data_IF_001394129542
#
_entry.id   IF_001394129542
#
_cell.length_a   1.000
_cell.length_b   1.000
_cell.length_c   1.000
_cell.angle_alpha   90.00
_cell.angle_beta   90.00
_cell.angle_gamma   90.00
#
_symmetry.space_group_name_H-M   'P 1'
#
loop_
_entity.id
_entity.type
_entity.pdbx_description
1 polymer ?
#
# COMPACT_ATOMS: atom_id res chain seq x y z
N UNK A 1 58.13 -1.49 23.51
CA UNK A 1 57.51 -1.16 21.90
C UNK A 1 56.03 -1.22 22.07
N UNK A 2 55.20 -0.06 21.67
CA UNK A 2 54.22 -0.30 22.08
C UNK A 2 53.68 -0.20 20.66
N UNK A 3 52.69 -0.66 20.29
CA UNK A 3 51.81 -1.50 18.91
C UNK A 3 50.43 -0.42 18.75
N UNK A 4 50.07 0.86 17.98
CA UNK A 4 48.89 1.51 18.05
C UNK A 4 48.57 0.91 17.00
N UNK A 5 47.20 0.03 17.58
CA UNK A 5 45.98 -0.71 16.35
C UNK A 5 45.63 0.36 15.94
N UNK A 6 45.96 1.05 14.80
CA UNK A 6 44.68 2.50 13.67
C UNK A 6 43.52 1.16 13.81
N UNK A 7 42.43 1.39 14.11
CA UNK A 7 41.13 1.06 13.86
C UNK A 7 40.47 2.05 12.54
N UNK A 8 41.08 1.74 11.20
CA UNK A 8 40.51 2.55 10.13
C UNK A 8 38.92 2.20 9.64
N UNK A 9 38.31 3.52 10.07
CA UNK A 9 36.81 3.75 9.42
C UNK A 9 36.67 2.88 8.13
N UNK A 10 36.10 1.44 8.06
CA UNK A 10 36.09 1.49 6.62
C UNK A 10 34.71 1.71 6.19
N UNK A 11 34.46 1.92 4.69
CA UNK A 11 33.37 2.46 4.01
C UNK A 11 32.33 2.34 4.32
N UNK A 12 31.61 3.45 4.77
CA UNK A 12 30.17 3.20 5.31
C UNK A 12 29.38 2.84 3.52
N UNK A 13 29.43 1.17 3.98
CA UNK A 13 28.17 0.59 2.83
C UNK A 13 26.73 1.18 3.29
N UNK A 14 26.32 2.16 1.80
CA UNK A 14 25.09 2.56 2.02
C UNK A 14 24.29 1.23 2.01
N UNK A 15 22.96 1.26 2.60
CA UNK A 15 22.24 0.72 2.66
C UNK A 15 21.36 0.83 1.03
N UNK A 16 20.73 -0.23 0.32
CA UNK A 16 20.13 -0.61 -0.77
C UNK A 16 19.07 0.07 -0.31
N UNK A 17 18.73 1.44 -1.62
CA UNK A 17 17.64 1.65 -1.49
C UNK A 17 16.28 1.31 -1.55
N UNK A 18 15.07 0.99 -1.26
CA UNK A 18 14.12 -0.08 -1.40
C UNK A 18 13.24 0.32 -3.02
N UNK A 19 13.28 -0.97 -3.08
CA UNK A 19 12.24 -1.23 -4.04
C UNK A 19 11.13 -0.25 -4.18
N UNK A 20 10.53 0.35 -4.96
CA UNK A 20 9.00 1.00 -4.35
C UNK A 20 7.87 -0.42 -4.70
N UNK A 21 6.75 -0.31 -4.14
CA UNK A 21 5.74 -1.00 -4.75
C UNK A 21 4.41 -0.06 -5.45
N UNK A 22 4.21 -0.56 -6.65
CA UNK A 22 2.88 0.14 -7.06
C UNK A 22 1.82 -0.85 -7.08
N UNK A 23 0.68 -0.45 -6.52
CA UNK A 23 -0.47 -1.11 -6.58
C UNK A 23 -2.15 -0.66 -6.75
N UNK A 24 -2.79 -0.60 -8.13
CA UNK A 24 -3.57 -0.27 -8.48
C UNK A 24 -4.59 -0.81 -8.47
N UNK A 25 -6.06 -0.61 -8.04
CA UNK A 25 -7.06 -1.19 -7.77
C UNK A 25 -8.07 -0.54 -9.05
N UNK A 26 -8.95 -1.17 -9.33
CA UNK A 26 -10.12 -0.63 -9.95
C UNK A 26 -11.31 -1.18 -9.31
N UNK A 27 -12.42 -0.46 -8.74
CA UNK A 27 -13.92 -0.45 -8.40
C UNK A 27 -14.85 -0.06 -9.09
N UNK A 28 -15.79 -0.81 -9.11
CA UNK A 28 -17.40 -0.70 -9.49
C UNK A 28 -18.29 -0.26 -7.98
N UNK A 29 -18.28 0.91 -8.05
CA UNK A 29 -18.87 1.76 -7.32
C UNK A 29 -20.89 1.25 -7.43
N UNK A 30 -21.38 0.56 -8.12
CA UNK A 30 -22.55 0.25 -7.74
C UNK A 30 -23.21 -0.24 -6.38
N UNK A 31 -22.58 -0.85 -6.00
CA UNK A 31 -22.72 -2.00 -4.42
C UNK A 31 -22.34 -1.00 -2.98
N UNK A 32 -21.80 -0.07 -3.44
CA UNK A 32 -21.54 0.93 -2.27
C UNK A 32 -22.55 1.37 -1.06
N UNK A 33 -21.99 1.21 0.23
CA UNK A 33 -20.15 1.18 0.36
C UNK A 33 -19.67 -0.05 0.60
N UNK A 34 -19.73 -0.81 0.33
CA UNK A 34 -19.36 -2.18 -0.15
C UNK A 34 -18.98 -2.47 -1.42
N UNK A 35 -17.55 -2.35 -1.85
CA UNK A 35 -17.58 -2.37 -3.66
C UNK A 35 -16.32 -3.02 -3.84
N UNK A 36 -16.85 -4.49 -4.68
CA UNK A 36 -15.92 -4.73 -5.87
C UNK A 36 -14.84 -4.77 -6.69
N UNK A 37 -13.76 -5.26 -7.43
CA UNK A 37 -12.99 -4.45 -7.75
C UNK A 37 -11.63 -5.86 -8.66
N UNK A 38 -10.83 -5.05 -8.99
CA UNK A 38 -9.68 -6.18 -9.34
C UNK A 38 -8.55 -5.27 -9.12
N UNK A 39 -7.42 -5.92 -9.09
CA UNK A 39 -5.83 -5.31 -8.34
C UNK A 39 -5.05 -5.72 -9.56
N UNK A 40 -3.95 -5.05 -9.81
CA UNK A 40 -2.73 -5.55 -10.01
C UNK A 40 -1.43 -5.26 -8.81
N UNK A 41 -0.57 -5.59 -8.95
CA UNK A 41 0.91 -4.50 -8.55
C UNK A 41 2.25 -5.12 -9.40
N UNK A 42 3.67 -4.29 -9.28
CA UNK A 42 4.38 -3.93 -9.46
C UNK A 42 5.50 -3.72 -8.63
N UNK A 43 6.74 -3.51 -9.68
CA UNK A 43 7.92 -3.40 -8.73
C UNK A 43 8.10 -4.70 -7.74
N UNK A 44 8.70 -4.02 -5.66
CA UNK A 44 8.68 -5.00 -5.09
C UNK A 44 7.77 -6.25 -4.80
N UNK A 45 6.57 -5.56 -5.45
CA UNK A 45 5.50 -7.52 -5.18
C UNK A 45 4.89 -7.47 -6.85
N UNK A 46 4.61 -8.42 -7.32
CA UNK A 46 3.77 -8.46 -8.80
C UNK A 46 3.13 -10.13 -8.57
N UNK A 47 1.61 -8.96 -8.58
CA UNK A 47 0.57 -10.14 -7.88
C UNK A 47 -0.73 -9.44 -8.69
N UNK A 48 -1.55 -10.30 -8.66
CA UNK A 48 -3.04 -9.63 -9.06
C UNK A 48 -3.97 -10.64 -8.46
N UNK A 49 -5.71 -10.09 -8.80
CA UNK A 49 -6.65 -10.80 -8.37
C UNK A 49 -7.54 -9.97 -8.35
N UNK A 50 -8.59 -10.13 -7.51
CA UNK A 50 -10.15 -9.65 -6.98
C UNK A 50 -9.72 -8.65 -6.03
N UNK A 51 -10.60 -7.68 -6.04
CA UNK A 51 -10.15 -6.72 -4.83
C UNK A 51 -11.53 -6.55 -4.37
N UNK A 52 -11.68 -6.22 -2.85
CA UNK A 52 -12.94 -5.62 -2.05
C UNK A 52 -12.60 -5.07 -1.05
N UNK A 53 -13.32 -3.76 -1.31
CA UNK A 53 -13.65 -2.71 -0.43
C UNK A 53 -14.64 -1.81 0.13
N UNK A 54 -14.66 -1.87 1.77
CA UNK A 54 -15.82 -1.39 2.71
C UNK A 54 -15.09 0.60 2.81
N UNK A 55 -16.21 1.00 2.55
CA UNK A 55 -15.47 3.20 2.37
C UNK A 55 -16.70 2.97 3.68
N UNK A 56 -15.76 4.15 4.31
CA UNK A 56 -16.75 4.70 5.85
C UNK A 56 -16.38 6.20 5.44
N UNK A 57 -17.52 6.85 5.02
CA UNK A 57 -17.28 8.50 4.96
C UNK A 57 -17.48 9.00 6.55
N UNK A 58 -17.02 10.19 6.84
CA UNK A 58 -16.95 10.71 7.75
C UNK A 58 -18.40 11.88 7.70
N UNK A 59 -19.09 12.10 8.49
CA UNK A 59 -20.16 12.64 8.34
C UNK A 59 -20.46 14.15 7.22
N UNK A 60 -19.23 14.97 6.88
CA UNK A 60 -19.42 15.51 6.40
C UNK A 60 -18.80 15.15 4.48
N UNK A 61 -18.42 14.11 4.37
CA UNK A 61 -18.48 12.97 2.63
C UNK A 61 -16.98 13.61 2.51
N UNK A 62 -15.84 14.40 3.55
CA UNK A 62 -14.14 14.59 2.65
C UNK A 62 -13.59 13.66 2.80
N UNK A 63 -13.69 12.81 4.02
CA UNK A 63 -12.91 12.20 4.38
C UNK A 63 -13.35 10.72 4.56
N UNK A 64 -12.89 9.52 3.99
CA UNK A 64 -13.37 8.28 4.20
C UNK A 64 -12.06 7.09 5.15
N UNK A 65 -12.82 6.44 5.85
CA UNK A 65 -11.45 5.24 6.21
C UNK A 65 -11.99 4.19 5.28
N UNK A 66 -11.34 3.54 4.99
CA UNK A 66 -11.43 2.50 3.62
C UNK A 66 -11.05 1.23 3.56
N UNK A 67 -11.50 -0.14 4.03
CA UNK A 67 -10.65 -1.44 4.36
C UNK A 67 -11.07 -2.17 2.83
N UNK A 68 -9.62 -1.85 2.60
CA UNK A 68 -9.25 -2.74 1.23
C UNK A 68 -8.75 -4.33 1.56
N UNK A 69 -9.60 -5.31 0.94
CA UNK A 69 -8.80 -6.57 1.05
C UNK A 69 -8.38 -7.56 -0.39
N UNK A 70 -7.09 -7.48 -0.93
CA UNK A 70 -6.79 -7.79 -1.88
C UNK A 70 -6.67 -9.24 -1.76
N UNK A 71 -7.34 -10.11 -2.48
CA UNK A 71 -7.55 -11.42 -2.56
C UNK A 71 -6.72 -12.08 -3.66
N UNK A 72 -5.62 -12.49 -3.55
CA UNK A 72 -4.56 -13.67 -4.78
C UNK A 72 -4.70 -14.97 -4.50
N UNK A 73 -4.08 -15.75 -5.38
CA UNK A 73 -3.87 -17.11 -5.49
C UNK A 73 -3.39 -17.15 -4.01
N UNK A 74 -2.29 -16.92 -3.61
CA UNK A 74 -1.66 -17.39 -2.67
C UNK A 74 -1.75 -16.39 -1.02
N UNK A 75 -2.68 -16.26 -1.31
CA UNK A 75 -3.27 -15.64 0.40
C UNK A 75 -4.08 -14.41 -0.30
N UNK A 76 -4.56 -13.82 1.29
CA UNK A 76 -5.26 -12.35 1.31
C UNK A 76 -3.81 -11.42 1.89
N UNK A 77 -4.21 -9.81 1.60
CA UNK A 77 -3.73 -8.80 2.40
C UNK A 77 -4.60 -7.56 2.43
N UNK A 78 -5.00 -7.60 3.47
CA UNK A 78 -6.09 -6.07 4.32
C UNK A 78 -5.00 -4.72 3.74
N UNK A 79 -5.31 -3.59 3.52
CA UNK A 79 -4.78 -2.37 3.89
C UNK A 79 -6.07 -1.52 4.17
N UNK A 80 -5.65 -0.62 4.73
CA UNK A 80 -6.60 0.57 5.25
C UNK A 80 -5.83 1.65 4.55
N UNK A 81 -6.69 2.52 4.26
CA UNK A 81 -6.86 3.45 3.67
C UNK A 81 -7.02 4.59 4.36
N UNK A 82 -6.75 6.21 4.67
CA UNK A 82 -7.43 7.26 5.14
C UNK A 82 -7.36 8.50 4.06
N UNK A 83 -8.58 8.36 3.01
CA UNK A 83 -8.93 9.56 1.44
C UNK A 83 -9.34 10.63 2.45
N UNK A 84 -9.16 11.41 0.98
CA UNK A 84 -9.28 13.27 1.32
C UNK A 84 -10.26 13.35 -0.12
N UNK A 85 -11.65 13.90 -0.11
CA UNK A 85 -12.27 14.34 -1.29
C UNK A 85 -11.55 15.46 -1.74
N UNK A 86 -11.68 16.09 -1.38
CA UNK A 86 -11.35 17.59 -0.72
C UNK A 86 -10.64 18.85 -1.98
N UNK A 87 -10.09 17.61 -2.64
CA UNK A 87 -8.76 18.15 -3.53
C UNK A 87 -9.56 17.74 -5.26
N UNK A 88 -8.93 18.61 -6.33
CA UNK A 88 -9.28 17.85 -7.48
C UNK A 88 -9.11 16.74 -8.15
N UNK A 89 -7.95 15.87 -7.45
CA UNK A 89 -7.68 14.42 -7.69
C UNK A 89 -7.46 14.12 -6.12
N UNK A 90 -8.39 13.49 -5.69
CA UNK A 90 -8.64 12.81 -4.44
C UNK A 90 -7.01 12.24 -4.15
N UNK A 91 -6.84 12.75 -2.51
CA UNK A 91 -5.26 11.75 -2.09
C UNK A 91 -5.68 10.75 -0.93
N UNK A 92 -4.79 10.68 -0.58
CA UNK A 92 -4.74 9.53 0.58
C UNK A 92 -3.35 8.82 1.16
N UNK A 93 -3.59 8.37 2.32
CA UNK A 93 -2.14 7.36 2.35
C UNK A 93 -2.74 5.78 2.74
N UNK A 94 -2.02 4.89 2.62
CA UNK A 94 -2.69 3.40 2.41
C UNK A 94 -1.35 2.65 3.63
N UNK A 95 -1.72 1.53 3.88
CA UNK A 95 -1.23 0.93 4.99
C UNK A 95 -1.55 -0.62 4.83
N UNK A 96 -0.61 -1.70 5.26
CA UNK A 96 -0.71 -2.86 5.43
C UNK A 96 -1.00 -3.14 6.61
N UNK A 97 -2.25 -3.81 7.01
CA UNK A 97 -2.68 -4.13 8.34
C UNK A 97 -2.16 -5.57 8.70
N UNK A 98 -2.49 -6.38 7.97
CA UNK A 98 -2.24 -8.20 8.06
C UNK A 98 -2.75 -8.46 6.52
N UNK A 99 -1.97 -9.89 6.85
CA UNK A 99 -2.27 -10.70 5.57
C UNK A 99 -1.80 -12.31 6.13
N UNK A 100 -1.97 -12.95 4.80
CA UNK A 100 -2.71 -14.34 5.19
C UNK A 100 -1.90 -15.23 3.74
N UNK A 101 -1.63 -16.52 3.91
CA UNK A 101 -0.62 -17.31 3.27
C UNK A 101 0.64 -16.59 3.38
N UNK A 102 0.88 -16.29 2.17
CA UNK A 102 2.29 -15.89 1.61
C UNK A 102 2.49 -14.80 2.21
N UNK A 103 1.37 -13.91 2.23
CA UNK A 103 1.37 -12.35 3.00
C UNK A 103 1.32 -12.43 4.12
N UNK A 104 1.71 -13.48 5.21
CA UNK A 104 1.18 -13.13 6.94
C UNK A 104 1.81 -12.38 7.39
N UNK A 105 3.40 -12.13 7.28
CA UNK A 105 3.87 -11.26 7.89
C UNK A 105 4.34 -9.50 7.26
N UNK A 106 3.62 -9.45 5.67
CA UNK A 106 3.89 -8.71 4.66
C UNK A 106 3.41 -7.04 5.18
N UNK A 107 4.48 -6.41 5.59
CA UNK A 107 4.62 -4.82 5.64
C UNK A 107 4.92 -3.83 4.87
N UNK A 108 3.70 -2.76 4.46
CA UNK A 108 4.34 -1.73 3.77
C UNK A 108 3.44 -0.64 3.80
N UNK A 109 3.57 0.59 3.11
CA UNK A 109 2.48 1.80 3.33
C UNK A 109 2.86 2.92 2.38
N UNK A 110 2.65 3.83 2.29
CA UNK A 110 2.51 4.59 1.24
C UNK A 110 1.15 5.88 0.99
N UNK A 111 1.23 6.39 -0.17
CA UNK A 111 0.59 7.46 -0.64
C UNK A 111 -0.84 6.83 -1.46
N UNK A 112 -1.40 7.31 -1.47
CA UNK A 112 -2.21 6.70 -2.46
C UNK A 112 -2.97 8.07 -3.21
N UNK A 113 -3.10 7.63 -4.75
CA UNK A 113 -4.34 9.02 -5.46
C UNK A 113 -5.12 8.06 -6.10
N UNK A 114 -6.28 9.31 -6.28
CA UNK A 114 -7.19 8.25 -6.69
C UNK A 114 -8.26 8.74 -8.15
N UNK A 115 -7.10 8.65 -9.08
CA UNK A 115 -7.68 9.27 -10.38
C UNK A 115 -9.21 8.72 -11.14
N UNK A 116 -10.23 8.94 -11.07
CA UNK A 116 -11.57 8.24 -11.79
C UNK A 116 -12.17 7.60 -10.52
N UNK A 117 -12.22 6.02 -10.97
CA UNK A 117 -12.65 5.12 -10.35
C UNK A 117 -11.15 4.06 -9.99
N UNK A 118 -9.93 4.43 -10.17
CA UNK A 118 -9.27 3.62 -9.84
C UNK A 118 -7.79 4.39 -7.87
N UNK A 119 -7.85 3.17 -7.34
CA UNK A 119 -7.07 3.62 -6.37
C UNK A 119 -5.55 3.02 -6.74
N UNK A 120 -4.80 4.11 -6.64
CA UNK A 120 -2.85 4.41 -7.66
C UNK A 120 -2.35 4.62 -6.05
N UNK A 121 -2.41 3.41 -5.25
CA UNK A 121 -1.30 3.22 -4.34
C UNK A 121 0.06 3.27 -4.70
N UNK A 122 1.16 4.26 -4.05
CA UNK A 122 2.29 3.87 -4.35
C UNK A 122 3.43 4.24 -2.88
N UNK A 123 4.18 3.13 -2.50
CA UNK A 123 5.04 3.11 -1.13
C UNK A 123 6.02 1.87 -1.38
N UNK A 124 5.95 1.47 -0.15
CA UNK A 124 7.52 0.68 -0.06
C UNK A 124 6.85 -0.35 0.58
N UNK A 125 7.44 -1.76 0.64
CA UNK A 125 7.10 -3.14 1.57
C UNK A 125 8.47 -3.11 2.25
N UNK A 126 8.65 -3.43 3.60
CA UNK A 126 9.77 -3.02 4.42
C UNK A 126 9.68 -4.88 5.43
#
# INVERSE_FOLDING_TARGET
MIAFFTMGSGPAQSAPKPTPVTITATYDFSTFPDVIGTFTTSGALTISGDSTMHVDLNANGIRAHCVVTLIASDGTIIIHQECQFGSPTPEGRWEIVSGTGAYVNLKGNGSLLMPDDQEAMTGVIY
#
